data_IF_605736264842
#
_entry.id   IF_605736264842
#
_cell.length_a   1.000
_cell.length_b   1.000
_cell.length_c   1.000
_cell.angle_alpha   90.00
_cell.angle_beta   90.00
_cell.angle_gamma   90.00
#
_symmetry.space_group_name_H-M   'P 1'
#
loop_
_entity.id
_entity.type
_entity.pdbx_description
1 polymer ?
#
# COMPACT_ATOMS: atom_id res chain seq x y z
N UNK A 1 -37.82 4.08 -14.15
CA UNK A 1 -36.97 2.91 -13.64
C UNK A 1 -35.90 3.13 -13.00
N UNK A 2 -35.15 1.98 -12.06
CA UNK A 2 -34.03 2.69 -11.04
C UNK A 2 -32.80 2.58 -12.35
N UNK A 3 -32.01 3.44 -11.29
CA UNK A 3 -30.60 3.91 -11.34
C UNK A 3 -30.22 2.53 -10.65
N UNK A 4 -29.22 1.28 -10.71
CA UNK A 4 -28.47 0.58 -10.48
C UNK A 4 -27.31 1.54 -10.70
N UNK A 5 -26.68 2.13 -9.38
CA UNK A 5 -25.53 2.43 -9.40
C UNK A 5 -24.27 1.26 -9.89
N UNK A 6 -23.48 1.07 -10.69
CA UNK A 6 -22.94 -0.03 -10.62
C UNK A 6 -21.55 0.48 -10.20
N UNK A 7 -21.70 0.04 -8.96
CA UNK A 7 -20.45 -0.07 -8.25
C UNK A 7 -19.36 -0.06 -8.62
N UNK A 8 -18.22 0.91 -9.04
CA UNK A 8 -17.00 0.35 -9.43
C UNK A 8 -16.23 -0.60 -8.59
N UNK A 9 -16.13 -1.53 -8.30
CA UNK A 9 -15.32 -2.56 -8.25
C UNK A 9 -14.52 -2.08 -9.21
N UNK A 10 -13.28 -1.39 -8.33
CA UNK A 10 -12.11 -0.98 -8.79
C UNK A 10 -11.39 -2.47 -8.38
N UNK A 11 -11.00 -2.55 -10.10
CA UNK A 11 -9.78 -3.66 -9.75
C UNK A 11 -8.63 -3.31 -8.58
N UNK A 12 -8.84 -3.53 -7.62
CA UNK A 12 -7.58 -3.97 -5.99
C UNK A 12 -6.76 -4.98 -6.99
N UNK A 13 -5.69 -4.47 -8.06
CA UNK A 13 -4.70 -5.94 -8.30
C UNK A 13 -3.70 -5.32 -7.21
N UNK A 14 -3.06 -6.34 -6.92
CA UNK A 14 -1.84 -6.19 -6.33
C UNK A 14 -0.81 -5.16 -6.51
N UNK A 15 -0.27 -4.29 -5.24
CA UNK A 15 0.93 -3.40 -5.49
C UNK A 15 1.93 -3.70 -6.07
N UNK A 16 2.49 -5.14 -6.23
CA UNK A 16 3.65 -5.37 -7.32
C UNK A 16 3.41 -5.10 -8.57
N UNK A 17 4.61 -4.14 -8.67
CA UNK A 17 4.64 -3.60 -10.38
C UNK A 17 5.11 -5.35 -11.17
N UNK A 18 3.92 -5.39 -11.57
CA UNK A 18 3.76 -6.89 -13.15
C UNK A 18 2.77 -7.99 -12.51
N UNK A 19 2.63 -7.91 -11.23
CA UNK A 19 1.23 -8.71 -10.45
C UNK A 19 -0.10 -8.63 -10.84
N UNK A 20 -0.64 -9.25 -11.87
CA UNK A 20 -1.77 -8.90 -12.28
C UNK A 20 -2.95 -10.16 -10.79
N UNK A 21 -2.10 -10.75 -10.46
CA UNK A 21 -3.23 -11.76 -9.12
C UNK A 21 -4.06 -10.95 -8.51
N UNK A 22 -5.26 -10.84 -8.13
CA UNK A 22 -6.83 -10.84 -7.51
C UNK A 22 -5.94 -10.59 -6.29
N UNK A 23 -6.42 -9.75 -5.07
CA UNK A 23 -6.39 -9.47 -3.99
C UNK A 23 -6.92 -10.05 -3.06
N UNK A 24 -6.43 -11.01 -2.19
CA UNK A 24 -7.94 -12.30 -1.16
C UNK A 24 -8.43 -11.13 -0.61
N UNK A 25 -8.43 -9.85 -0.31
CA UNK A 25 -9.28 -9.15 0.28
C UNK A 25 -8.97 -7.49 -0.16
N UNK A 26 -9.93 -6.72 0.03
CA UNK A 26 -10.20 -5.59 -0.10
C UNK A 26 -9.68 -4.58 0.06
N UNK A 27 -8.91 -4.89 1.88
CA UNK A 27 -8.07 -4.36 2.35
C UNK A 27 -6.44 -4.78 2.36
N UNK A 28 -6.64 -5.81 1.61
CA UNK A 28 -5.21 -6.22 1.46
C UNK A 28 -4.47 -5.08 0.35
N UNK A 29 -3.31 -5.63 0.25
CA UNK A 29 -2.02 -4.46 -0.59
C UNK A 29 -1.24 -5.59 -1.48
N UNK A 30 -1.45 -6.60 -1.24
CA UNK A 30 -1.08 -7.99 -1.99
C UNK A 30 -1.45 -8.93 -2.06
N UNK A 31 -1.57 -9.67 -2.86
CA UNK A 31 -2.13 -11.16 -3.12
C UNK A 31 -1.76 -12.07 -2.21
N UNK A 32 -2.17 -13.26 -2.45
CA UNK A 32 -1.71 -14.33 -1.64
C UNK A 32 -0.61 -14.99 -1.65
N UNK A 33 0.06 -14.43 -2.71
CA UNK A 33 1.23 -15.00 -3.17
C UNK A 33 2.58 -14.14 -2.59
N UNK A 34 1.87 -12.73 -2.65
CA UNK A 34 2.88 -11.61 -1.91
C UNK A 34 2.50 -11.08 -0.97
N UNK A 35 2.28 -12.05 0.04
CA UNK A 35 1.86 -11.72 1.32
C UNK A 35 2.72 -11.55 2.19
N UNK A 36 4.17 -12.39 2.08
CA UNK A 36 5.41 -11.83 2.61
C UNK A 36 5.57 -10.80 2.39
N UNK A 37 5.42 -9.87 1.03
CA UNK A 37 5.92 -8.41 1.36
C UNK A 37 5.49 -7.84 2.07
N UNK A 38 4.18 -7.94 2.88
CA UNK A 38 3.12 -7.06 3.67
C UNK A 38 4.27 -7.23 5.11
N UNK A 39 5.45 -8.53 5.75
CA UNK A 39 5.96 -8.90 6.02
C UNK A 39 7.05 -8.54 6.16
N UNK A 40 7.65 -7.98 5.12
CA UNK A 40 8.61 -7.79 5.02
C UNK A 40 8.83 -6.06 4.81
N UNK A 41 10.39 -5.72 5.34
CA UNK A 41 10.54 -3.88 5.15
C UNK A 41 10.82 -3.87 3.54
N UNK A 42 9.40 -2.84 3.45
CA UNK A 42 9.23 -2.20 2.30
C UNK A 42 10.55 -1.18 1.34
N UNK A 43 11.79 -1.07 2.31
CA UNK A 43 13.09 -1.01 2.00
C UNK A 43 13.81 -2.10 1.07
N UNK A 44 14.07 -1.23 0.00
CA UNK A 44 14.83 -2.73 -1.38
C UNK A 44 16.11 -2.64 -0.63
N UNK A 45 15.87 -3.86 -0.60
CA UNK A 45 17.64 -4.23 -0.14
C UNK A 45 17.88 -4.63 1.35
N UNK A 46 16.11 -4.59 2.17
CA UNK A 46 16.24 -5.15 3.60
C UNK A 46 15.21 -6.34 3.59
N UNK A 47 15.69 -7.49 3.97
CA UNK A 47 15.01 -8.66 4.22
C UNK A 47 14.46 -9.24 5.58
N UNK A 48 14.71 -7.45 6.92
CA UNK A 48 14.52 -7.73 7.96
C UNK A 48 12.52 -7.58 8.28
N UNK A 49 11.89 -8.29 9.20
CA UNK A 49 10.46 -8.33 9.05
C UNK A 49 10.16 -6.68 9.03
N UNK A 50 8.61 -6.00 9.06
CA UNK A 50 8.18 -4.91 9.73
C UNK A 50 7.94 -5.60 11.14
N UNK A 51 7.52 -4.09 11.28
CA UNK A 51 6.74 -3.82 12.81
C UNK A 51 5.88 -3.75 12.95
N UNK A 52 4.88 -3.92 13.81
CA UNK A 52 3.40 -4.21 13.78
C UNK A 52 3.01 -2.98 14.00
N UNK A 53 2.37 -2.30 12.74
CA UNK A 53 1.96 -0.66 12.69
C UNK A 53 2.34 0.36 11.63
N UNK A 54 3.65 -0.50 11.55
CA UNK A 54 4.38 -0.09 10.23
C UNK A 54 4.57 -1.01 9.22
N UNK A 55 5.28 -0.36 7.98
CA UNK A 55 5.64 -0.68 6.81
C UNK A 55 6.98 -0.97 6.81
N UNK A 56 7.48 -0.71 7.56
CA UNK A 56 9.23 -0.65 7.55
C UNK A 56 9.60 -1.42 8.91
N UNK A 57 10.63 -2.37 8.95
CA UNK A 57 11.36 -3.15 9.90
C UNK A 57 12.18 -1.82 10.90
N UNK A 58 12.17 -2.10 12.05
CA UNK A 58 12.53 -1.60 13.70
C UNK A 58 13.98 -0.59 13.33
N UNK A 59 14.57 -0.50 12.24
CA UNK A 59 15.55 0.41 11.97
C UNK A 59 15.19 2.15 11.82
N UNK A 60 15.61 2.51 12.20
CA UNK A 60 15.74 3.92 12.46
C UNK A 60 15.22 4.71 11.03
N UNK A 61 16.55 4.64 9.95
CA UNK A 61 16.72 4.84 9.03
C UNK A 61 15.21 4.59 7.87
N UNK A 62 14.62 3.48 8.00
CA UNK A 62 13.71 2.56 7.16
C UNK A 62 12.45 3.41 7.56
N UNK A 63 12.29 3.82 9.16
CA UNK A 63 10.85 4.02 9.51
C UNK A 63 11.28 5.83 9.65
N UNK A 64 12.21 6.48 9.54
CA UNK A 64 12.49 7.84 9.02
C UNK A 64 11.62 8.09 7.54
N UNK A 65 12.57 7.05 6.83
CA UNK A 65 12.09 7.57 5.31
C UNK A 65 10.31 6.75 5.43
N UNK A 66 9.89 6.01 6.24
CA UNK A 66 8.06 5.43 5.80
C UNK A 66 7.67 6.82 6.34
N UNK A 67 8.12 7.54 7.48
CA UNK A 67 7.38 8.65 7.97
C UNK A 67 7.36 9.77 7.13
N UNK A 68 8.63 10.06 6.65
CA UNK A 68 8.61 11.42 5.43
C UNK A 68 7.64 10.81 3.80
N UNK A 69 7.63 9.84 3.67
CA UNK A 69 6.81 9.51 2.71
C UNK A 69 5.30 9.65 2.98
N UNK A 70 5.06 8.99 4.45
CA UNK A 70 3.51 9.18 4.88
C UNK A 70 3.00 10.78 5.36
N UNK A 71 4.55 11.54 5.44
CA UNK A 71 3.83 12.98 5.35
C UNK A 71 3.58 13.52 4.01
N UNK A 72 4.55 13.14 3.08
CA UNK A 72 4.67 13.39 2.14
C UNK A 72 3.21 13.32 1.52
N UNK A 73 2.47 11.88 1.43
CA UNK A 73 1.43 11.30 1.07
C UNK A 73 0.00 11.99 1.67
N UNK A 74 -0.04 12.80 2.79
CA UNK A 74 -0.63 13.26 3.43
C UNK A 74 -0.80 14.52 2.22
N UNK A 75 0.64 15.30 2.51
CA UNK A 75 0.30 16.63 1.82
C UNK A 75 0.07 16.73 0.43
N UNK A 76 0.55 15.45 -0.20
CA UNK A 76 -0.51 15.46 -1.80
C UNK A 76 -1.52 15.37 -1.77
N UNK A 77 -2.44 14.66 -0.74
CA UNK A 77 -3.83 14.64 -0.99
C UNK A 77 -4.19 16.14 -0.34
N UNK A 78 -4.01 17.13 -0.07
CA UNK A 78 -4.29 18.30 0.14
C UNK A 78 -4.37 19.17 -1.12
N UNK A 79 -3.54 18.48 -2.71
CA UNK A 79 -3.45 19.25 -3.85
C UNK A 79 -4.97 18.82 -4.72
N UNK A 80 -5.57 18.91 -4.26
CA UNK A 80 -6.59 18.35 -5.27
C UNK A 80 -7.55 19.88 -5.43
N UNK A 81 -7.14 20.68 -4.52
CA UNK A 81 -8.22 22.36 -4.48
C UNK A 81 -7.58 23.40 -4.79
N UNK A 82 -7.49 23.36 -6.26
CA UNK A 82 -7.49 24.21 -7.36
C UNK A 82 -7.52 23.88 -8.91
N UNK A 83 -8.93 23.68 -8.98
CA UNK A 83 -9.27 25.14 -10.60
C UNK A 83 -10.58 24.09 -10.92
#
# INVERSE_FOLDING_TARGET
AGVHDGVAVRNISCRVHECSEPLPTQKSRFCLFHSYLDQECYINGCANPVESGFSTCRQESHRAHELQTQKKNKAMFQLHNRL
#
